data_IF_209520719865
#
_entry.id   IF_209520719865
#
_cell.length_a   1.000
_cell.length_b   1.000
_cell.length_c   1.000
_cell.angle_alpha   90.00
_cell.angle_beta   90.00
_cell.angle_gamma   90.00
#
_symmetry.space_group_name_H-M   'P 1'
#
loop_
_entity.id
_entity.type
_entity.pdbx_description
1 polymer ?
#
# COMPACT_ATOMS: atom_id res chain seq x y z
N UNK A 1 31.41 -40.32 -13.04
CA UNK A 1 30.42 -39.03 -13.68
C UNK A 1 30.42 -38.04 -12.61
N UNK A 2 30.01 -36.70 -12.83
CA UNK A 2 29.97 -35.56 -12.39
C UNK A 2 31.10 -34.36 -12.45
N UNK A 3 30.83 -33.37 -13.59
CA UNK A 3 30.80 -32.23 -13.67
C UNK A 3 29.76 -31.24 -13.86
N UNK A 4 30.35 -30.09 -13.37
CA UNK A 4 29.24 -29.28 -12.85
C UNK A 4 28.24 -28.15 -13.67
N UNK A 5 27.50 -28.22 -13.33
CA UNK A 5 26.55 -27.04 -13.74
C UNK A 5 26.82 -25.42 -13.52
N UNK A 6 27.30 -24.81 -14.50
CA UNK A 6 27.66 -23.68 -14.43
C UNK A 6 26.40 -22.97 -14.50
N UNK A 7 25.90 -22.34 -13.85
CA UNK A 7 24.57 -20.84 -14.06
C UNK A 7 24.90 -19.96 -14.08
N UNK A 8 24.97 -19.39 -15.76
CA UNK A 8 25.18 -18.29 -16.40
C UNK A 8 24.31 -17.15 -15.79
N UNK A 9 24.85 -16.12 -14.93
CA UNK A 9 23.88 -15.22 -14.64
C UNK A 9 23.02 -14.16 -15.39
N UNK A 10 22.28 -14.56 -16.11
CA UNK A 10 21.24 -13.91 -17.26
C UNK A 10 20.07 -13.74 -17.47
N UNK A 11 19.44 -13.73 -16.17
CA UNK A 11 17.91 -14.18 -15.66
C UNK A 11 17.78 -13.35 -15.06
N UNK A 12 18.07 -12.13 -14.31
CA UNK A 12 17.90 -10.66 -13.41
C UNK A 12 17.11 -9.52 -13.91
N UNK A 13 17.37 -9.73 -15.09
CA UNK A 13 17.54 -8.04 -15.90
C UNK A 13 15.74 -8.19 -15.91
N UNK A 14 15.06 -9.09 -16.51
CA UNK A 14 13.91 -9.03 -16.92
C UNK A 14 12.62 -8.84 -15.97
N UNK A 15 12.66 -8.84 -14.63
CA UNK A 15 12.11 -8.50 -13.40
C UNK A 15 11.69 -7.42 -13.19
N UNK A 16 12.82 -6.51 -13.21
CA UNK A 16 12.60 -4.98 -12.96
C UNK A 16 11.77 -4.34 -13.85
N UNK A 17 11.25 -4.37 -14.81
CA UNK A 17 10.12 -3.81 -15.41
C UNK A 17 9.10 -4.33 -15.47
N UNK A 18 8.27 -5.04 -14.44
CA UNK A 18 6.93 -4.88 -14.35
C UNK A 18 6.28 -4.61 -13.19
N UNK A 19 7.00 -3.37 -12.78
CA UNK A 19 5.61 -2.35 -12.11
C UNK A 19 5.26 -1.04 -12.59
N UNK A 20 4.63 -1.31 -13.33
CA UNK A 20 3.09 -0.83 -14.19
C UNK A 20 2.22 -0.57 -12.72
N UNK A 21 2.40 0.55 -11.96
CA UNK A 21 1.36 0.61 -10.91
C UNK A 21 0.40 0.82 -11.22
N UNK A 22 -0.90 0.05 -11.43
CA UNK A 22 -1.77 -0.13 -11.90
C UNK A 22 -2.55 1.14 -10.66
N UNK A 23 -2.93 2.04 -10.81
CA UNK A 23 -4.07 2.86 -9.80
C UNK A 23 -5.53 2.80 -10.47
N UNK A 24 -6.13 1.31 -10.62
CA UNK A 24 -7.14 0.86 -10.91
C UNK A 24 -7.96 1.55 -9.67
N UNK A 25 -8.89 2.40 -9.61
CA UNK A 25 -9.97 2.66 -8.88
C UNK A 25 -11.08 1.73 -8.18
N UNK A 26 -10.81 0.79 -8.18
CA UNK A 26 -11.89 -0.10 -7.70
C UNK A 26 -12.46 0.81 -6.73
N UNK A 27 -13.48 1.25 -6.85
CA UNK A 27 -14.19 1.76 -5.36
C UNK A 27 -14.98 0.83 -4.35
N UNK A 28 -13.50 0.86 -3.74
CA UNK A 28 -13.74 -0.09 -2.17
C UNK A 28 -14.11 1.06 -1.44
N UNK A 29 -15.67 0.34 -0.70
CA UNK A 29 -16.52 0.98 -0.44
C UNK A 29 -15.49 1.84 0.71
N UNK A 30 -16.21 2.88 1.23
CA UNK A 30 -15.80 3.81 2.56
C UNK A 30 -16.21 2.78 3.69
N UNK A 31 -14.59 2.57 4.04
CA UNK A 31 -14.67 1.96 5.96
C UNK A 31 -14.13 2.80 6.70
N UNK A 32 -15.03 2.36 8.16
CA UNK A 32 -14.27 3.51 9.44
C UNK A 32 -14.15 2.46 10.27
N UNK A 33 -13.16 2.90 10.97
CA UNK A 33 -12.98 1.99 12.36
C UNK A 33 -11.90 3.05 13.37
N UNK A 34 -11.61 2.11 14.17
CA UNK A 34 -10.74 2.99 15.58
C UNK A 34 -9.73 1.94 15.22
N UNK A 35 -8.60 2.24 15.41
CA UNK A 35 -6.75 1.39 15.78
C UNK A 35 -6.67 2.09 16.77
N UNK A 36 -6.22 0.67 17.76
CA UNK A 36 -5.30 0.78 19.35
C UNK A 36 -4.11 0.47 18.57
N UNK A 37 -3.29 2.03 18.85
CA UNK A 37 -1.66 2.30 18.69
C UNK A 37 -0.73 3.07 19.91
N UNK A 38 0.17 2.66 20.26
CA UNK A 38 0.63 3.37 21.65
C UNK A 38 -0.35 3.88 22.64
N UNK A 39 -1.33 3.05 22.68
CA UNK A 39 -2.17 3.14 24.46
C UNK A 39 -3.26 4.12 23.92
N UNK A 40 -3.40 4.52 22.45
CA UNK A 40 -4.60 5.60 22.00
C UNK A 40 -5.37 4.56 21.02
N UNK A 41 -6.92 5.16 20.95
CA UNK A 41 -7.85 4.74 19.88
C UNK A 41 -7.97 5.84 19.10
N UNK A 42 -7.54 5.62 17.76
CA UNK A 42 -7.51 6.06 16.84
C UNK A 42 -9.00 6.31 15.70
N UNK A 43 -9.77 7.07 15.47
CA UNK A 43 -10.40 6.51 14.39
C UNK A 43 -10.07 7.49 13.11
N UNK A 44 -10.45 6.03 11.99
CA UNK A 44 -9.90 6.46 10.63
C UNK A 44 -11.02 6.26 9.48
N UNK A 45 -10.62 6.57 8.51
CA UNK A 45 -11.58 6.64 7.48
C UNK A 45 -10.67 5.48 6.55
N UNK A 46 -11.03 4.62 5.66
CA UNK A 46 -10.04 3.92 4.51
C UNK A 46 -11.16 4.29 3.24
N UNK A 47 -11.11 4.79 1.75
CA UNK A 47 -11.51 4.64 0.55
C UNK A 47 -10.71 3.94 -0.53
N UNK A 48 -11.02 2.88 -1.38
CA UNK A 48 -10.30 2.76 -2.57
C UNK A 48 -9.24 1.75 -2.45
N UNK A 49 -8.73 1.77 -3.33
CA UNK A 49 -6.82 0.35 -3.53
C UNK A 49 -5.90 0.70 -4.16
N UNK A 50 -4.92 0.38 -4.09
CA UNK A 50 -3.73 0.48 -4.87
C UNK A 50 -2.98 1.22 -3.51
N UNK A 51 -2.03 1.99 -3.98
CA UNK A 51 -0.62 2.48 -2.75
C UNK A 51 -1.51 3.28 -1.99
N UNK A 52 -1.19 3.57 -0.58
CA UNK A 52 -2.02 3.91 0.35
C UNK A 52 -1.64 5.43 0.47
N UNK A 53 -2.49 6.46 0.56
CA UNK A 53 -2.26 8.29 0.92
C UNK A 53 -2.82 7.87 2.40
N UNK A 54 -1.87 8.50 3.05
CA UNK A 54 -2.15 8.83 4.52
C UNK A 54 -2.37 10.54 4.64
N UNK A 55 -3.51 10.93 5.48
CA UNK A 55 -3.95 12.46 5.06
C UNK A 55 -4.40 12.45 7.00
N UNK A 56 -3.66 13.16 7.26
CA UNK A 56 -3.46 13.65 9.08
C UNK A 56 -3.36 14.90 8.63
N UNK A 57 -4.72 15.23 9.08
CA UNK A 57 -5.35 16.86 10.09
C UNK A 57 -5.01 17.76 11.25
N UNK A 58 -4.84 18.88 11.36
CA UNK A 58 -4.44 19.65 12.05
C UNK A 58 -5.84 19.91 13.33
N UNK A 59 -5.14 21.02 14.05
CA UNK A 59 -6.21 21.85 14.68
C UNK A 59 -6.94 23.15 13.98
N UNK A 60 -7.88 23.17 13.87
CA UNK A 60 -9.01 22.68 14.92
C UNK A 60 -10.06 21.58 13.77
N UNK A 61 -9.73 20.88 13.21
CA UNK A 61 -10.80 19.99 12.83
C UNK A 61 -10.74 18.86 12.77
N UNK A 62 -11.86 17.97 13.01
CA UNK A 62 -11.76 16.64 13.01
C UNK A 62 -11.69 15.76 11.46
N UNK A 63 -11.65 14.69 11.53
CA UNK A 63 -11.62 13.57 10.43
C UNK A 63 -12.55 13.72 9.53
N UNK A 64 -13.43 14.57 9.52
CA UNK A 64 -14.34 14.88 8.46
C UNK A 64 -14.51 15.51 7.50
N UNK A 65 -13.04 15.99 7.33
CA UNK A 65 -12.78 17.22 5.67
C UNK A 65 -12.50 16.18 4.55
N UNK A 66 -12.41 14.45 4.66
CA UNK A 66 -11.90 14.09 3.83
C UNK A 66 -12.64 12.56 3.67
N UNK A 67 -14.14 12.67 4.49
CA UNK A 67 -14.80 11.84 4.06
C UNK A 67 -15.99 12.02 3.28
#
# INVERSE_FOLDING_TARGET
MNRALKQSGSALTLALLSGAALAGGSEGGRQEGLLSVNGAQIHYVSQGSGTPMLLLHGYPLSGELFA
#
